data_IF_641491332874
#
_entry.id   IF_641491332874
#
_cell.length_a   1.000
_cell.length_b   1.000
_cell.length_c   1.000
_cell.angle_alpha   90.00
_cell.angle_beta   90.00
_cell.angle_gamma   90.00
#
_symmetry.space_group_name_H-M   'P 1'
#
loop_
_entity.id
_entity.type
_entity.pdbx_description
1 polymer ?
#
# COMPACT_ATOMS: atom_id res chain seq x y z
N UNK A 1 22.36 6.24 24.45
CA UNK A 1 21.12 7.34 24.80
C UNK A 1 20.02 6.54 24.61
N UNK A 2 18.54 6.87 25.37
CA UNK A 2 17.22 6.26 25.22
C UNK A 2 16.44 6.76 24.15
N UNK A 3 15.72 5.68 23.42
CA UNK A 3 15.15 5.51 22.66
C UNK A 3 13.88 6.33 22.57
N UNK A 4 13.90 7.56 21.54
CA UNK A 4 12.82 8.31 21.85
C UNK A 4 11.46 7.52 21.17
N UNK A 5 12.10 7.45 19.80
CA UNK A 5 10.64 6.90 18.84
C UNK A 5 10.54 5.14 18.11
N UNK A 6 10.06 4.51 18.68
CA UNK A 6 9.85 3.26 17.77
C UNK A 6 9.08 3.25 16.50
N UNK A 7 9.30 2.75 15.54
CA UNK A 7 8.89 2.03 14.48
C UNK A 7 8.44 1.21 14.23
N UNK A 8 7.62 0.23 14.04
CA UNK A 8 7.04 -1.00 13.27
C UNK A 8 7.02 -0.95 11.81
N UNK A 9 7.64 -2.22 11.59
CA UNK A 9 7.06 -2.18 10.28
C UNK A 9 8.47 -1.34 9.38
N UNK A 10 9.53 -2.14 8.87
CA UNK A 10 10.80 -2.04 7.88
C UNK A 10 10.61 -1.76 6.30
N UNK A 11 9.22 -1.45 6.47
CA UNK A 11 9.08 -1.67 4.98
C UNK A 11 9.03 -0.48 4.14
N UNK A 12 8.52 0.40 3.17
CA UNK A 12 9.04 1.41 2.32
C UNK A 12 8.54 2.71 3.26
N UNK A 13 7.42 2.53 3.91
CA UNK A 13 6.93 3.57 4.20
C UNK A 13 7.48 3.64 5.92
N UNK A 14 8.06 2.48 6.74
CA UNK A 14 8.64 2.14 7.89
C UNK A 14 10.12 3.20 7.56
N UNK A 15 10.75 2.41 6.87
CA UNK A 15 12.19 3.27 6.44
C UNK A 15 12.52 4.36 6.27
N UNK A 16 11.56 5.07 5.61
CA UNK A 16 11.66 6.40 5.20
C UNK A 16 11.38 7.52 6.74
N UNK A 17 10.40 7.46 7.01
CA UNK A 17 10.22 7.63 8.72
C UNK A 17 11.38 7.62 9.36
N UNK A 18 11.90 6.08 9.65
CA UNK A 18 13.16 6.45 10.21
C UNK A 18 14.22 6.96 9.86
N UNK A 19 14.24 7.37 8.73
CA UNK A 19 15.01 8.26 8.15
C UNK A 19 15.16 9.49 8.35
N UNK A 20 13.67 9.90 8.40
CA UNK A 20 13.08 11.19 8.42
C UNK A 20 13.45 11.37 9.64
N UNK A 21 13.29 11.06 10.82
CA UNK A 21 13.92 10.96 12.43
C UNK A 21 15.22 10.96 12.56
N UNK A 22 15.91 10.27 12.02
CA UNK A 22 17.33 9.94 12.34
C UNK A 22 17.84 11.72 11.46
N UNK A 23 17.71 12.00 10.61
CA UNK A 23 18.42 13.01 10.18
C UNK A 23 17.20 14.53 10.59
N UNK A 24 16.57 14.29 11.28
CA UNK A 24 16.25 15.17 12.99
C UNK A 24 17.00 15.39 14.25
N UNK A 25 18.10 14.38 14.35
CA UNK A 25 18.66 13.74 15.35
C UNK A 25 17.86 12.94 16.34
N UNK A 26 16.67 12.65 16.06
CA UNK A 26 15.75 11.94 17.15
C UNK A 26 16.35 9.89 17.40
N UNK A 27 16.46 9.90 18.40
CA UNK A 27 17.10 8.69 18.49
C UNK A 27 15.61 7.71 18.40
N UNK A 28 16.21 6.73 17.13
CA UNK A 28 15.16 5.58 16.60
C UNK A 28 15.18 4.17 16.53
N UNK A 29 14.40 3.62 17.18
CA UNK A 29 14.35 1.96 16.94
C UNK A 29 13.27 1.45 15.93
N UNK A 30 14.48 0.73 15.09
CA UNK A 30 13.71 -0.19 13.90
C UNK A 30 13.30 -1.28 14.25
N UNK A 31 11.96 -1.91 14.05
CA UNK A 31 11.41 -2.97 14.28
C UNK A 31 10.67 -3.99 12.89
N UNK A 32 11.02 -4.91 12.52
CA UNK A 32 10.59 -5.76 11.63
C UNK A 32 10.37 -6.94 11.58
N UNK A 33 9.13 -8.00 11.72
CA UNK A 33 9.37 -9.06 12.19
C UNK A 33 9.85 -9.95 10.43
N UNK A 34 9.97 -9.68 9.32
CA UNK A 34 10.59 -10.89 8.97
C UNK A 34 9.58 -11.36 7.79
N UNK A 35 8.11 -11.16 8.10
CA UNK A 35 7.08 -11.88 7.79
C UNK A 35 6.85 -12.23 5.84
N UNK A 36 6.57 -13.49 5.18
CA UNK A 36 6.32 -13.91 3.78
C UNK A 36 5.14 -12.96 3.46
N UNK A 37 5.35 -12.24 2.67
CA UNK A 37 4.25 -11.84 2.05
C UNK A 37 4.19 -10.63 2.29
N UNK A 38 5.31 -9.67 2.42
CA UNK A 38 5.23 -8.52 2.55
C UNK A 38 5.14 -7.73 1.02
N UNK A 39 4.38 -6.56 1.67
CA UNK A 39 3.55 -5.46 0.29
C UNK A 39 5.04 -4.95 -0.19
N UNK A 40 5.63 -4.58 0.71
CA UNK A 40 7.27 -4.08 -0.06
C UNK A 40 8.34 -4.77 -0.99
N UNK A 41 8.49 -5.81 -0.47
CA UNK A 41 9.40 -6.76 -1.31
C UNK A 41 8.41 -7.39 -2.72
N UNK A 42 7.85 -7.75 -2.95
CA UNK A 42 6.71 -8.10 -3.33
C UNK A 42 6.40 -6.65 -4.74
N UNK A 43 6.05 -5.82 -4.25
CA UNK A 43 6.13 -4.33 -5.12
C UNK A 43 6.81 -4.19 -5.97
N UNK A 44 6.03 -4.18 -7.15
CA UNK A 44 6.55 -4.40 -8.65
C UNK A 44 7.60 -3.09 -8.78
N UNK A 45 7.54 -1.67 -7.72
CA UNK A 45 8.66 -0.62 -8.03
C UNK A 45 7.73 0.73 -9.14
N UNK A 46 6.74 0.69 -8.91
CA UNK A 46 5.76 1.66 -9.69
C UNK A 46 5.99 2.96 -9.15
N UNK A 47 6.78 3.50 -9.22
CA UNK A 47 7.05 4.84 -8.33
C UNK A 47 7.00 6.09 -10.20
N UNK A 48 5.53 6.17 -9.76
CA UNK A 48 4.97 7.43 -11.00
C UNK A 48 5.50 8.68 -10.77
N UNK A 49 5.53 9.46 -11.26
CA UNK A 49 6.35 10.85 -10.65
C UNK A 49 5.39 11.85 -11.03
N UNK A 50 3.68 11.55 -10.72
CA UNK A 50 2.42 11.71 -11.21
C UNK A 50 2.23 10.27 -12.02
N UNK A 51 1.28 10.10 -12.11
CA UNK A 51 0.59 9.21 -12.98
C UNK A 51 0.93 9.86 -14.62
N UNK A 52 1.63 9.09 -15.53
CA UNK A 52 2.05 9.68 -16.76
C UNK A 52 1.04 9.64 -17.65
N UNK A 53 -0.25 10.17 -17.03
CA UNK A 53 -1.55 10.40 -17.44
C UNK A 53 -2.50 10.90 -16.38
N UNK A 54 -2.78 12.53 -16.63
CA UNK A 54 -3.51 13.03 -16.36
C UNK A 54 -4.76 12.48 -16.64
N UNK A 55 -6.15 11.33 -16.14
CA UNK A 55 -7.19 11.60 -17.47
C UNK A 55 -7.71 12.53 -17.01
N UNK A 56 -8.67 12.96 -18.47
CA UNK A 56 -9.49 14.29 -18.52
C UNK A 56 -10.90 13.70 -17.55
N UNK A 57 -11.40 15.06 -17.20
CA UNK A 57 -11.80 15.34 -15.92
C UNK A 57 -13.27 14.01 -16.63
N UNK A 58 -13.65 13.49 -17.19
CA UNK A 58 -14.57 12.79 -17.51
C UNK A 58 -14.33 10.87 -17.44
N UNK A 59 -12.69 10.65 -17.11
CA UNK A 59 -12.45 9.47 -16.54
C UNK A 59 -13.35 9.63 -15.01
N UNK A 60 -13.04 10.11 -14.49
CA UNK A 60 -13.34 10.03 -12.78
C UNK A 60 -14.63 9.40 -12.69
N UNK A 61 -15.97 10.03 -13.22
CA UNK A 61 -17.22 9.66 -13.25
C UNK A 61 -17.39 7.99 -13.58
N UNK A 62 -16.68 7.67 -14.12
CA UNK A 62 -16.82 6.22 -14.92
C UNK A 62 -15.83 5.41 -13.80
N UNK A 63 -14.49 6.33 -13.39
CA UNK A 63 -13.82 5.00 -12.11
C UNK A 63 -14.68 5.34 -11.10
N UNK A 64 -15.18 5.89 -10.89
CA UNK A 64 -16.02 6.41 -9.01
C UNK A 64 -17.36 5.40 -9.89
N UNK A 65 -18.11 5.50 -10.59
CA UNK A 65 -18.95 4.34 -10.89
C UNK A 65 -18.70 2.80 -11.38
N UNK A 66 -17.12 2.27 -11.17
CA UNK A 66 -16.85 1.35 -11.37
C UNK A 66 -16.30 0.77 -10.12
N UNK A 67 -16.10 1.63 -9.41
CA UNK A 67 -15.60 1.23 -7.99
C UNK A 67 -16.56 1.27 -7.25
N UNK A 68 -17.90 2.22 -7.56
CA UNK A 68 -19.17 1.67 -6.44
C UNK A 68 -19.97 0.48 -7.00
N UNK A 69 -19.86 0.47 -8.28
CA UNK A 69 -20.27 -1.17 -8.64
C UNK A 69 -19.84 -2.65 -7.94
N UNK A 70 -18.15 -2.19 -7.83
CA UNK A 70 -17.60 -3.09 -7.53
C UNK A 70 -18.00 -4.03 -6.00
N UNK A 71 -18.62 -3.92 -5.33
CA UNK A 71 -19.22 -4.43 -4.16
C UNK A 71 -20.47 -5.28 -4.49
N UNK A 72 -21.43 -4.79 -5.05
CA UNK A 72 -22.88 -5.61 -5.95
C UNK A 72 -22.19 -6.39 -6.77
N UNK A 73 -21.32 -6.09 -7.74
CA UNK A 73 -20.79 -7.17 -8.14
C UNK A 73 -20.02 -8.72 -7.56
N UNK A 74 -19.27 -8.11 -6.65
CA UNK A 74 -19.03 -8.98 -5.85
C UNK A 74 -19.42 -10.04 -4.92
N UNK A 75 -20.77 -9.38 -4.62
CA UNK A 75 -21.88 -10.07 -3.90
C UNK A 75 -22.43 -11.00 -4.96
N UNK A 76 -23.21 -10.64 -6.66
CA UNK A 76 -23.52 -11.21 -7.51
C UNK A 76 -22.52 -12.65 -7.97
N UNK A 77 -21.51 -11.95 -7.88
CA UNK A 77 -20.36 -13.35 -8.44
C UNK A 77 -20.50 -14.17 -6.75
N UNK A 78 -21.07 -14.16 -5.84
CA UNK A 78 -20.43 -14.85 -4.47
C UNK A 78 -21.91 -15.61 -4.70
N UNK A 79 -23.02 -15.30 -5.26
CA UNK A 79 -24.30 -15.56 -5.19
C UNK A 79 -24.49 -16.85 -6.45
N UNK A 80 -23.50 -16.54 -7.32
CA UNK A 80 -23.24 -17.38 -8.79
C UNK A 80 -22.13 -18.27 -8.21
N UNK A 81 -21.89 -18.23 -6.99
CA UNK A 81 -20.62 -19.73 -6.65
C UNK A 81 -19.44 -18.99 -6.30
N UNK A 82 -19.20 -17.96 -7.41
CA UNK A 82 -17.21 -17.41 -7.07
C UNK A 82 -17.24 -16.61 -5.94
N UNK A 83 -16.69 -17.46 -4.67
CA UNK A 83 -16.31 -17.45 -3.72
C UNK A 83 -15.26 -17.02 -3.39
N UNK A 84 -14.57 -16.98 -3.90
CA UNK A 84 -12.81 -16.24 -4.18
C UNK A 84 -12.26 -15.17 -4.59
N UNK A 85 -13.32 -14.32 -4.16
CA UNK A 85 -13.33 -12.90 -4.97
C UNK A 85 -11.64 -12.04 -4.52
N UNK A 86 -11.46 -12.79 -3.64
CA UNK A 86 -9.78 -12.28 -2.90
C UNK A 86 -9.19 -13.61 -1.85
N UNK A 87 -8.02 -13.45 -2.57
CA UNK A 87 -7.27 -14.61 -1.77
C UNK A 87 -7.07 -14.22 -0.10
N UNK A 88 -7.42 -13.21 0.21
CA UNK A 88 -7.32 -13.07 1.72
C UNK A 88 -5.80 -12.91 2.12
N UNK A 89 -5.40 -13.49 3.73
CA UNK A 89 -3.99 -13.53 3.63
C UNK A 89 -3.18 -14.53 3.39
N UNK A 90 -3.57 -15.14 2.30
CA UNK A 90 -2.91 -15.89 1.36
C UNK A 90 -1.80 -15.50 0.64
N UNK A 91 -0.79 -16.58 0.85
CA UNK A 91 0.52 -15.99 0.31
C UNK A 91 1.45 -16.91 -0.17
N UNK A 92 0.40 -17.87 -0.72
CA UNK A 92 1.15 -19.04 -1.55
C UNK A 92 0.95 -18.17 -3.09
N UNK A 93 1.99 -19.10 -4.00
CA UNK A 93 2.00 -18.82 -5.00
C UNK A 93 1.00 -20.20 -5.49
N UNK A 94 0.05 -19.75 -6.82
CA UNK A 94 -0.39 -20.58 -7.56
C UNK A 94 -0.18 -20.80 -8.86
N UNK A 95 -0.13 -21.99 -9.80
CA UNK A 95 0.18 -22.19 -11.03
C UNK A 95 -0.58 -21.33 -11.67
N UNK A 96 -1.84 -21.64 -11.15
CA UNK A 96 -3.51 -20.56 -12.04
C UNK A 96 -2.53 -19.48 -11.90
N UNK A 97 -2.25 -18.65 -11.27
CA UNK A 97 -2.21 -17.00 -11.08
C UNK A 97 -1.07 -17.17 -11.76
N UNK A 98 -0.08 -17.85 -12.02
CA UNK A 98 0.96 -17.82 -12.62
C UNK A 98 0.62 -17.45 -14.20
N UNK A 99 -0.09 -18.52 -14.18
CA UNK A 99 -0.73 -19.12 -16.48
C UNK A 99 -1.10 -17.83 -16.59
N UNK A 100 -2.30 -16.89 -15.83
CA UNK A 100 -2.98 -15.96 -15.89
C UNK A 100 -2.20 -14.73 -16.16
N UNK A 101 -0.65 -14.00 -15.28
CA UNK A 101 0.01 -12.74 -15.66
C UNK A 101 0.99 -13.54 -16.36
N UNK A 102 1.28 -14.42 -17.30
CA UNK A 102 1.92 -14.91 -18.27
C UNK A 102 1.31 -15.12 -19.37
N UNK A 103 0.33 -15.41 -19.67
CA UNK A 103 -1.06 -15.08 -20.43
C UNK A 103 -1.29 -14.09 -20.78
N UNK A 104 -1.43 -13.01 -19.89
CA UNK A 104 -1.69 -11.54 -20.52
C UNK A 104 -0.17 -11.13 -21.03
N UNK A 105 1.32 -10.94 -19.88
CA UNK A 105 1.98 -10.42 -20.84
C UNK A 105 2.28 -11.58 -22.39
N UNK A 106 2.11 -12.20 -22.65
CA UNK A 106 2.40 -12.61 -24.05
C UNK A 106 1.34 -12.22 -24.80
N UNK A 107 -0.09 -12.34 -24.43
CA UNK A 107 -0.63 -11.01 -25.06
C UNK A 107 -0.72 -9.70 -25.52
N UNK A 108 0.18 -9.17 -24.58
CA UNK A 108 0.42 -7.97 -25.06
C UNK A 108 2.13 -7.83 -25.91
N UNK A 109 3.01 -8.61 -25.19
CA UNK A 109 4.40 -8.25 -25.80
C UNK A 109 4.55 -10.13 -25.73
N UNK A 110 4.21 -10.58 -27.26
CA UNK A 110 4.88 -12.21 -27.68
C UNK A 110 5.82 -12.34 -28.15
N UNK A 111 6.96 -11.91 -28.46
CA UNK A 111 8.35 -11.73 -28.26
C UNK A 111 9.09 -12.31 -27.06
N UNK A 112 8.32 -12.16 -25.64
CA UNK A 112 8.38 -12.31 -24.30
C UNK A 112 8.59 -14.25 -24.26
N UNK A 113 8.10 -14.93 -25.36
CA UNK A 113 7.75 -16.38 -25.06
C UNK A 113 8.88 -17.43 -25.25
N UNK A 114 10.20 -16.72 -25.01
CA UNK A 114 11.90 -17.21 -25.17
C UNK A 114 12.11 -16.68 -23.87
N UNK A 115 11.72 -15.74 -23.29
CA UNK A 115 12.06 -15.14 -21.85
C UNK A 115 12.43 -16.12 -20.66
N UNK A 116 13.70 -15.95 -19.96
CA UNK A 116 13.54 -16.57 -18.72
C UNK A 116 12.57 -15.90 -17.65
N UNK A 117 11.90 -16.56 -17.12
CA UNK A 117 11.51 -15.74 -15.35
C UNK A 117 12.74 -16.28 -14.49
N UNK A 118 13.03 -14.90 -13.80
CA UNK A 118 14.03 -14.74 -12.88
C UNK A 118 13.46 -15.01 -11.61
N UNK A 119 12.14 -13.88 -11.50
CA UNK A 119 11.74 -14.21 -10.24
C UNK A 119 10.08 -14.11 -10.14
N UNK A 120 9.32 -14.42 -9.09
CA UNK A 120 7.93 -14.74 -8.71
C UNK A 120 7.48 -14.17 -7.61
N UNK A 121 6.99 -13.14 -7.17
CA UNK A 121 6.71 -13.04 -5.90
C UNK A 121 4.90 -12.58 -5.54
N UNK A 122 4.77 -13.18 -4.35
CA UNK A 122 3.51 -13.23 -3.60
C UNK A 122 3.31 -12.24 -2.61
N UNK A 123 2.28 -10.75 -2.56
CA UNK A 123 2.62 -9.51 -1.98
C UNK A 123 0.84 -9.26 -1.01
N UNK A 124 1.10 -9.56 -0.19
CA UNK A 124 -0.53 -8.81 0.76
C UNK A 124 -0.35 -7.27 0.65
N UNK A 125 -1.44 -6.69 -0.19
CA UNK A 125 -1.44 -5.59 -0.15
C UNK A 125 -2.57 -4.94 1.17
N UNK A 126 -1.99 -4.24 2.00
CA UNK A 126 -2.72 -3.51 2.88
C UNK A 126 -3.30 -1.86 2.03
N UNK A 127 -4.96 -3.19 1.96
CA UNK A 127 -6.02 -2.18 1.78
C UNK A 127 -6.95 -1.42 2.74
N UNK A 128 -7.54 0.12 2.99
CA UNK A 128 -8.28 0.69 3.84
C UNK A 128 -9.75 -0.01 3.10
N UNK A 129 -10.76 0.23 3.65
CA UNK A 129 -12.06 -0.09 3.20
C UNK A 129 -12.32 1.05 1.94
N UNK A 130 -11.96 1.85 2.06
CA UNK A 130 -12.28 3.35 1.52
C UNK A 130 -11.26 3.62 0.00
N UNK A 131 -10.05 2.67 0.29
CA UNK A 131 -9.09 2.74 -0.76
C UNK A 131 -7.96 4.07 -0.27
N UNK A 132 -8.08 4.43 0.51
CA UNK A 132 -6.96 5.56 1.09
C UNK A 132 -6.01 5.00 2.20
N UNK A 133 -4.90 5.96 2.58
CA UNK A 133 -4.13 6.00 3.33
C UNK A 133 -4.73 5.92 4.92
N UNK A 134 -4.13 5.50 6.03
CA UNK A 134 -4.72 5.48 7.12
C UNK A 134 -3.14 5.95 7.93
N UNK A 135 -3.56 7.38 8.15
CA UNK A 135 -2.17 8.30 8.35
C UNK A 135 -2.96 8.89 9.43
N UNK A 136 -1.59 9.19 10.73
CA UNK A 136 -1.76 10.10 11.45
C UNK A 136 -1.95 9.84 12.94
N UNK A 137 -2.09 10.27 14.26
CA UNK A 137 -2.92 9.75 15.24
C UNK A 137 -3.79 9.03 15.77
N UNK A 138 -3.79 7.91 17.01
CA UNK A 138 -4.27 6.86 17.14
C UNK A 138 -5.46 7.44 17.83
N UNK A 139 -6.48 8.12 17.81
CA UNK A 139 -7.52 8.36 19.08
C UNK A 139 -7.32 7.24 20.54
N UNK A 140 -7.17 8.34 21.59
CA UNK A 140 -6.89 7.55 22.90
C UNK A 140 -5.73 6.75 23.43
N UNK A 141 -5.01 7.17 22.33
CA UNK A 141 -3.77 6.28 22.87
C UNK A 141 -2.13 7.47 22.33
N UNK A 142 -1.78 8.12 23.76
CA UNK A 142 -1.27 9.33 23.75
C UNK A 142 0.27 8.46 22.56
N UNK A 143 0.95 9.49 21.97
CA UNK A 143 2.66 9.09 21.44
C UNK A 143 2.38 8.14 20.47
N UNK A 144 0.77 7.19 19.76
CA UNK A 144 0.46 6.39 18.98
C UNK A 144 0.18 7.10 17.30
N UNK A 145 1.16 6.14 16.07
CA UNK A 145 0.96 7.12 15.53
C UNK A 145 0.63 5.71 13.79
N UNK A 146 -0.09 5.78 13.15
CA UNK A 146 -0.01 4.99 12.48
C UNK A 146 0.14 5.45 10.58
N UNK A 147 0.69 4.64 10.12
CA UNK A 147 1.01 4.75 8.12
C UNK A 147 0.94 3.78 7.75
N UNK A 148 -0.56 3.51 7.18
CA UNK A 148 -0.93 2.36 6.24
C UNK A 148 -1.66 2.48 5.49
N UNK A 149 -2.36 1.25 4.75
CA UNK A 149 -3.76 1.27 4.24
C UNK A 149 -3.22 1.39 2.85
N UNK A 150 -2.11 2.30 2.05
CA UNK A 150 -1.88 2.31 0.67
C UNK A 150 -2.22 1.75 -0.69
N UNK A 151 -2.69 0.18 -0.02
CA UNK A 151 -2.68 -0.76 -1.07
C UNK A 151 -1.83 -0.71 -2.20
N UNK A 152 -2.65 -0.52 -3.64
CA UNK A 152 -1.44 -0.77 -4.52
C UNK A 152 -0.44 0.31 -4.86
N UNK A 153 -0.80 1.59 -4.33
CA UNK A 153 -0.29 2.83 -4.14
C UNK A 153 1.15 2.96 -2.90
N UNK A 154 1.72 2.02 -2.32
CA UNK A 154 2.39 2.13 -1.56
C UNK A 154 4.15 2.02 -1.79
N UNK A 155 4.43 2.21 -2.88
CA UNK A 155 5.41 2.71 -3.40
C UNK A 155 5.83 3.94 -4.09
N UNK A 156 4.72 4.75 -4.21
CA UNK A 156 4.19 6.17 -4.75
C UNK A 156 4.51 6.90 -3.73
N UNK A 157 3.19 6.70 -2.50
CA UNK A 157 2.96 7.47 -1.72
C UNK A 157 3.37 7.14 -0.28
N UNK A 158 4.15 6.24 -0.14
CA UNK A 158 4.42 5.63 0.98
C UNK A 158 5.20 6.04 1.88
N UNK A 159 6.81 6.46 0.83
CA UNK A 159 7.69 7.04 1.43
C UNK A 159 7.86 8.62 2.04
N UNK A 160 6.74 9.32 1.14
CA UNK A 160 6.04 10.84 1.99
C UNK A 160 5.46 10.29 2.74
N UNK A 161 4.52 9.59 2.84
CA UNK A 161 3.35 9.57 4.30
C UNK A 161 4.38 8.97 5.39
N UNK A 162 5.36 8.26 5.03
CA UNK A 162 5.72 7.68 6.19
C UNK A 162 6.41 8.92 6.93
N UNK A 163 7.53 10.20 6.00
CA UNK A 163 8.10 11.51 6.55
C UNK A 163 6.93 12.02 7.38
N UNK A 164 5.63 12.36 6.60
CA UNK A 164 4.79 13.18 7.11
C UNK A 164 4.42 13.09 8.78
N UNK A 165 4.11 11.66 8.75
CA UNK A 165 3.65 10.67 9.70
C UNK A 165 4.42 11.28 11.01
N UNK A 166 6.03 10.35 10.39
CA UNK A 166 7.26 10.70 11.47
C UNK A 166 7.31 12.41 11.92
N UNK A 167 7.22 13.01 10.87
CA UNK A 167 6.98 14.83 11.32
C UNK A 167 6.47 15.16 12.62
N UNK A 168 4.91 14.94 11.91
CA UNK A 168 3.61 14.91 13.30
C UNK A 168 3.91 14.16 14.36
N UNK A 169 4.73 13.15 14.71
CA UNK A 169 5.13 12.16 15.39
C UNK A 169 6.14 12.94 16.67
N UNK A 170 7.14 13.72 16.46
CA UNK A 170 7.91 14.45 16.76
C UNK A 170 7.47 16.30 17.15
N UNK A 171 6.38 16.72 16.66
CA UNK A 171 5.59 17.55 16.23
C UNK A 171 6.56 19.10 15.24
N UNK A 172 7.48 18.56 14.14
CA UNK A 172 7.54 19.13 13.27
C UNK A 172 7.13 19.32 12.04
N UNK A 173 7.29 20.30 11.32
CA UNK A 173 6.25 20.69 10.08
C UNK A 173 5.43 19.99 9.62
N UNK A 174 4.38 19.45 9.04
CA UNK A 174 3.59 18.78 8.00
C UNK A 174 3.01 19.34 6.93
N UNK A 175 3.35 19.09 6.01
CA UNK A 175 3.77 19.77 4.15
C UNK A 175 1.99 19.03 3.72
N UNK A 176 1.14 18.48 4.23
CA UNK A 176 0.16 17.62 3.63
C UNK A 176 -1.13 17.74 4.67
N UNK A 177 -2.28 18.09 4.34
CA UNK A 177 -3.36 17.88 5.04
C UNK A 177 -3.06 16.41 5.23
N UNK A 178 -3.45 15.66 7.08
CA UNK A 178 -3.76 14.12 6.99
C UNK A 178 -4.74 13.77 7.93
N UNK A 179 -6.43 15.37 7.68
CA UNK A 179 -7.23 15.56 8.36
C UNK A 179 -8.18 14.18 7.26
N UNK A 180 -8.35 14.52 5.65
CA UNK A 180 -8.71 13.42 5.08
C UNK A 180 -8.32 11.56 5.42
N UNK A 181 -7.08 11.18 5.83
CA UNK A 181 -6.59 10.03 6.16
C UNK A 181 -6.52 9.85 7.44
N UNK A 182 -6.82 10.74 8.70
CA UNK A 182 -7.51 10.34 10.03
C UNK A 182 -7.89 8.69 10.15
N UNK A 183 -7.98 7.84 11.34
CA UNK A 183 -8.42 6.76 11.27
C UNK A 183 -9.50 7.33 11.61
N UNK A 184 -9.97 8.34 12.35
CA UNK A 184 -11.39 8.74 13.04
C UNK A 184 -12.37 8.73 11.51
N UNK A 185 -12.09 8.87 10.51
CA UNK A 185 -12.85 8.71 9.12
C UNK A 185 -13.61 7.42 9.30
N UNK A 186 -13.28 6.32 10.22
CA UNK A 186 -13.80 4.96 10.05
C UNK A 186 -14.71 4.75 11.46
N UNK A 187 -14.97 6.30 12.54
CA UNK A 187 -15.58 5.87 13.60
C UNK A 187 -17.58 6.45 13.59
#
# INVERSE_FOLDING_TARGET
MATEVVIVGGGVVGAAAAYQLACADVSVTLVDAGHDGKATAAGAGIISPASSISPPDVYYPLAYAAAAHYPALLAQLADDGERETGSGYDTRMTAAGMQEILREALRIAPGLGGAEIGDMRVGLRPTSPDGLPILGAVPGVEGLFVATGHGASGLTLGAYSGIQVANLAVGQEVHVDLQPFSVERFA
#
